data_IF_279026262709
#
_entry.id   IF_279026262709
#
_cell.length_a   1.000
_cell.length_b   1.000
_cell.length_c   1.000
_cell.angle_alpha   90.00
_cell.angle_beta   90.00
_cell.angle_gamma   90.00
#
_symmetry.space_group_name_H-M   'P 1'
#
loop_
_entity.id
_entity.type
_entity.pdbx_description
1 polymer ?
#
# COMPACT_ATOMS: atom_id res chain seq x y z
N UNK A 1 7.47 14.95 14.35
CA UNK A 1 6.48 15.45 15.76
C UNK A 1 5.72 13.88 16.59
N UNK A 2 5.46 13.11 15.39
CA UNK A 2 5.05 11.83 15.91
C UNK A 2 5.97 11.21 17.11
N UNK A 3 7.30 11.27 16.39
CA UNK A 3 8.42 10.47 17.52
C UNK A 3 8.03 10.85 18.77
N UNK A 4 7.94 12.25 18.97
CA UNK A 4 8.29 12.78 20.41
C UNK A 4 6.44 12.76 20.71
N UNK A 5 5.20 12.54 20.13
CA UNK A 5 3.96 12.04 20.58
C UNK A 5 4.28 10.41 21.28
N UNK A 6 4.83 9.43 20.38
CA UNK A 6 4.68 8.51 20.03
C UNK A 6 5.67 8.09 21.74
N UNK A 7 6.60 8.96 22.05
CA UNK A 7 7.65 8.68 22.95
C UNK A 7 7.31 9.46 24.46
N UNK A 8 6.47 10.64 23.82
CA UNK A 8 5.35 11.21 25.52
C UNK A 8 4.23 10.15 25.89
N UNK A 9 3.79 9.65 24.73
CA UNK A 9 2.12 8.49 25.25
C UNK A 9 3.03 7.62 25.75
N UNK A 10 4.01 6.74 24.93
CA UNK A 10 4.77 5.48 25.90
C UNK A 10 5.27 6.11 27.54
N UNK A 11 5.11 7.60 27.67
CA UNK A 11 5.99 7.71 29.35
C UNK A 11 4.62 8.26 30.32
N UNK A 12 3.47 7.65 29.34
CA UNK A 12 1.93 8.17 30.75
C UNK A 12 1.47 6.93 31.25
N UNK A 13 1.70 6.79 32.12
CA UNK A 13 1.27 5.39 32.52
C UNK A 13 -0.54 4.75 32.64
N UNK A 14 -1.31 5.35 31.60
CA UNK A 14 -2.74 5.00 31.32
C UNK A 14 -2.66 6.05 30.17
N UNK A 15 -2.76 4.86 28.59
CA UNK A 15 -3.45 5.51 27.64
C UNK A 15 -4.59 4.74 28.00
N UNK A 16 -6.01 5.20 27.61
CA UNK A 16 -7.56 4.47 27.41
C UNK A 16 -7.50 4.33 25.79
N UNK A 17 -7.02 3.35 25.31
CA UNK A 17 -6.88 2.91 23.71
C UNK A 17 -8.66 2.78 23.68
N UNK A 18 -9.31 2.40 24.68
CA UNK A 18 -10.53 2.42 24.64
C UNK A 18 -11.85 3.40 24.29
N UNK A 19 -11.05 4.60 24.77
CA UNK A 19 -11.96 5.57 24.40
C UNK A 19 -11.77 6.41 23.06
N UNK A 20 -13.14 6.07 22.39
CA UNK A 20 -13.59 6.68 21.10
C UNK A 20 -13.65 8.16 21.76
N UNK A 21 -13.13 8.94 20.73
CA UNK A 21 -13.60 10.26 20.80
C UNK A 21 -15.09 10.86 20.58
N UNK A 22 -15.63 11.69 20.90
CA UNK A 22 -16.91 12.12 20.32
C UNK A 22 -17.02 12.79 19.25
N UNK A 23 -15.71 13.23 18.94
CA UNK A 23 -16.00 14.33 17.71
C UNK A 23 -15.12 13.40 16.46
N UNK A 24 -15.53 13.08 15.55
CA UNK A 24 -15.21 12.16 14.55
C UNK A 24 -14.83 12.95 13.18
N UNK A 25 -13.99 14.07 13.44
CA UNK A 25 -13.42 14.64 12.32
C UNK A 25 -12.17 13.85 11.10
N UNK A 26 -11.49 14.02 10.13
CA UNK A 26 -10.66 13.38 9.49
C UNK A 26 -9.46 13.07 10.43
N UNK A 27 -9.11 12.09 10.25
CA UNK A 27 -7.96 11.15 11.29
C UNK A 27 -8.72 10.89 12.88
N UNK A 28 -9.66 10.97 13.35
CA UNK A 28 -9.96 10.18 14.38
C UNK A 28 -9.61 9.44 14.75
N UNK A 29 -9.63 8.69 13.89
CA UNK A 29 -9.27 6.82 14.28
C UNK A 29 -7.85 6.46 14.76
N UNK A 30 -6.86 7.76 14.56
CA UNK A 30 -5.38 7.10 14.93
C UNK A 30 -5.09 7.29 16.59
N UNK A 31 -6.76 8.23 17.40
CA UNK A 31 -6.57 7.67 18.98
C UNK A 31 -6.93 6.50 19.35
N UNK A 32 -7.61 5.75 18.24
CA UNK A 32 -7.11 4.02 18.92
C UNK A 32 -6.41 3.09 18.75
N UNK A 33 -4.69 4.16 18.15
CA UNK A 33 -3.64 3.09 18.10
C UNK A 33 -2.63 3.33 18.92
N UNK A 34 -2.07 2.17 18.98
CA UNK A 34 -0.88 2.24 20.34
C UNK A 34 0.08 2.64 19.91
N UNK A 35 0.89 3.87 21.02
CA UNK A 35 2.53 3.94 20.30
C UNK A 35 3.33 2.57 20.37
N UNK A 36 3.76 2.34 19.89
CA UNK A 36 5.42 1.89 19.68
C UNK A 36 6.57 1.99 19.30
N UNK A 37 8.13 1.44 19.19
CA UNK A 37 9.19 1.53 19.48
C UNK A 37 9.46 0.48 18.88
N UNK A 38 10.37 0.58 18.14
CA UNK A 38 11.51 -0.64 17.12
C UNK A 38 12.88 0.07 17.15
N UNK A 39 13.53 -0.27 18.79
CA UNK A 39 14.38 0.08 18.85
C UNK A 39 14.69 1.85 19.43
N UNK A 40 15.56 2.39 19.56
CA UNK A 40 15.51 3.59 19.98
C UNK A 40 15.11 4.67 18.97
N UNK A 41 15.24 4.51 17.42
CA UNK A 41 14.83 5.39 16.58
C UNK A 41 13.70 5.59 15.92
N UNK A 42 12.78 5.23 15.73
CA UNK A 42 11.42 4.60 15.33
C UNK A 42 10.66 4.31 16.01
N UNK A 43 9.46 5.40 16.04
CA UNK A 43 8.46 4.93 16.80
C UNK A 43 7.44 5.41 15.54
N UNK A 44 6.56 4.31 15.49
CA UNK A 44 5.10 4.15 15.19
C UNK A 44 3.67 3.56 15.69
N UNK A 45 2.82 3.90 15.28
CA UNK A 45 1.24 3.49 16.01
C UNK A 45 1.25 2.49 15.33
N UNK A 46 0.33 1.16 16.64
CA UNK A 46 -0.12 0.45 15.84
C UNK A 46 -1.47 0.31 15.89
N UNK A 47 -2.01 -0.14 14.69
CA UNK A 47 -3.45 0.25 14.18
C UNK A 47 -4.21 -1.20 14.20
N UNK A 48 -3.46 -2.14 14.88
CA UNK A 48 -4.31 -3.39 15.07
C UNK A 48 -5.88 -3.03 15.82
N UNK A 49 -5.70 -2.17 17.13
CA UNK A 49 -7.37 -1.63 17.31
C UNK A 49 -8.34 -0.78 16.48
N UNK A 50 -7.69 -0.20 15.97
CA UNK A 50 -8.39 0.88 14.76
C UNK A 50 -8.99 -0.18 13.68
N UNK A 51 -8.72 -1.51 13.20
CA UNK A 51 -8.95 -2.47 12.64
C UNK A 51 -9.89 -3.28 13.17
N UNK A 52 -9.97 -3.11 14.37
CA UNK A 52 -11.69 -4.01 15.51
C UNK A 52 -12.35 -2.83 15.72
N UNK A 53 -12.02 -1.60 15.28
CA UNK A 53 -13.55 -0.68 14.96
C UNK A 53 -13.99 -0.47 13.72
N UNK A 54 -14.98 -0.59 13.77
CA UNK A 54 -16.03 -1.30 12.44
C UNK A 54 -16.01 0.35 11.21
N UNK A 55 -16.56 1.62 12.29
CA UNK A 55 -16.49 2.69 12.05
C UNK A 55 -14.91 3.43 11.17
N UNK A 56 -14.00 3.34 12.55
CA UNK A 56 -12.71 4.20 12.27
C UNK A 56 -12.23 3.18 11.39
N UNK A 57 -11.93 1.83 10.89
CA UNK A 57 -11.63 1.42 9.49
C UNK A 57 -12.27 1.62 8.55
N UNK A 58 -13.53 1.94 8.09
CA UNK A 58 -14.17 2.42 6.97
C UNK A 58 -14.02 3.76 6.55
N UNK A 59 -13.20 4.74 7.76
CA UNK A 59 -13.06 5.97 7.59
C UNK A 59 -11.68 6.32 7.14
N UNK A 60 -10.77 5.27 8.13
CA UNK A 60 -9.46 4.74 7.42
C UNK A 60 -9.40 4.68 5.86
N UNK A 61 -9.59 3.82 5.36
CA UNK A 61 -10.01 3.69 4.43
C UNK A 61 -10.58 4.76 3.23
N UNK A 62 -11.86 4.97 3.31
CA UNK A 62 -12.23 6.60 2.78
C UNK A 62 -11.33 7.85 2.83
N UNK A 63 -10.41 7.86 3.91
CA UNK A 63 -9.33 9.22 4.00
C UNK A 63 -8.19 8.51 2.57
N UNK A 64 -7.98 7.32 3.10
CA UNK A 64 -6.86 6.85 2.29
C UNK A 64 -6.99 7.12 0.69
N UNK A 65 -8.10 6.80 0.29
CA UNK A 65 -9.08 6.52 -1.34
C UNK A 65 -9.38 8.36 -0.99
N UNK A 66 -9.93 9.23 -0.88
CA UNK A 66 -10.10 10.56 -1.08
C UNK A 66 -9.13 11.01 -2.16
N UNK A 67 -8.13 11.07 -2.63
CA UNK A 67 -7.12 11.58 -3.17
C UNK A 67 -6.63 11.02 -4.54
N UNK A 68 -7.34 9.50 -4.26
CA UNK A 68 -7.54 8.92 -5.84
C UNK A 68 -8.66 9.05 -6.43
N UNK A 69 -10.12 9.43 -5.76
CA UNK A 69 -11.24 9.57 -6.83
C UNK A 69 -10.76 10.00 -8.37
N UNK A 70 -11.53 9.08 -8.96
CA UNK A 70 -11.49 9.27 -10.64
C UNK A 70 -9.95 8.59 -10.91
N UNK A 71 -9.18 8.55 -10.12
CA UNK A 71 -7.79 7.94 -10.44
C UNK A 71 -7.96 6.56 -11.31
N UNK A 72 -7.77 6.23 -12.42
CA UNK A 72 -7.95 4.53 -12.76
C UNK A 72 -6.49 3.27 -11.73
N UNK A 73 -7.17 3.01 -11.10
CA UNK A 73 -6.83 1.76 -10.58
C UNK A 73 -7.47 0.33 -11.14
N UNK A 74 -6.74 -0.77 -11.30
CA UNK A 74 -6.95 -1.98 -11.61
C UNK A 74 -6.89 -3.25 -10.30
N UNK A 75 -5.57 -2.77 -9.92
CA UNK A 75 -5.50 -3.71 -8.37
C UNK A 75 -4.85 -3.02 -7.45
N UNK A 76 -4.81 -3.71 -6.33
CA UNK A 76 -4.55 -2.84 -5.13
C UNK A 76 -3.30 -3.82 -4.76
N UNK A 77 -2.10 -3.60 -4.57
CA UNK A 77 -0.62 -4.48 -4.21
C UNK A 77 -0.41 -3.75 -2.07
N UNK A 78 -0.59 -4.88 -1.46
CA UNK A 78 -0.81 -4.64 0.01
C UNK A 78 1.06 -5.31 -0.04
N UNK A 79 1.48 -4.54 1.12
CA UNK A 79 3.37 -4.59 1.36
C UNK A 79 3.35 -5.73 3.06
N UNK A 80 3.45 -7.18 2.86
CA UNK A 80 3.77 -7.36 4.10
C UNK A 80 3.58 -7.06 5.79
N UNK A 81 2.97 -7.44 6.86
CA UNK A 81 1.14 -8.09 6.37
C UNK A 81 0.15 -7.10 6.83
N UNK A 82 0.65 -6.26 7.62
CA UNK A 82 -0.73 -5.02 7.94
C UNK A 82 -1.00 -4.37 6.74
N UNK A 83 -0.19 -4.04 5.99
CA UNK A 83 -0.91 -3.92 4.56
C UNK A 83 -1.27 -4.59 3.84
N UNK A 84 -1.84 -5.71 4.33
CA UNK A 84 -2.49 -6.85 3.37
C UNK A 84 -4.25 -6.31 4.05
N UNK A 85 -4.22 -6.01 5.62
CA UNK A 85 -5.12 -5.54 6.17
C UNK A 85 -5.97 -4.08 5.44
N UNK A 86 -5.31 -3.23 5.37
CA UNK A 86 -5.69 -1.75 4.59
C UNK A 86 -5.81 -1.90 3.03
N UNK A 87 -4.82 -2.73 2.12
CA UNK A 87 -5.05 -2.94 0.74
C UNK A 87 -6.04 -3.98 0.58
N UNK A 88 -6.66 -5.12 1.46
CA UNK A 88 -7.71 -5.72 1.24
C UNK A 88 -8.92 -5.26 1.47
N UNK A 89 -9.14 -4.11 2.30
CA UNK A 89 -9.93 -3.57 2.54
C UNK A 89 -10.30 -2.47 1.60
N UNK A 90 -9.26 -1.90 1.10
CA UNK A 90 -9.22 -0.60 -0.10
C UNK A 90 -9.68 -1.55 -0.95
N UNK A 91 -9.42 -2.92 -1.57
CA UNK A 91 -9.15 -3.70 -3.01
C UNK A 91 -11.00 -4.01 -3.04
N UNK A 92 -11.72 -4.13 -1.76
CA UNK A 92 -12.54 -4.31 -1.56
C UNK A 92 -13.81 -3.39 -1.74
N UNK A 93 -13.35 -2.19 -1.36
CA UNK A 93 -14.16 -1.57 -1.74
C UNK A 93 -14.19 -0.72 -3.23
N UNK A 94 -12.83 -0.32 -3.95
CA UNK A 94 -12.64 -0.35 -5.18
C UNK A 94 -13.26 -1.64 -5.82
N UNK A 95 -13.72 -2.51 -5.16
CA UNK A 95 -13.86 -3.93 -6.55
C UNK A 95 -12.83 -4.14 -7.26
N UNK A 96 -11.50 -4.45 -6.60
CA UNK A 96 -9.98 -4.81 -7.78
C UNK A 96 -9.68 -6.15 -7.06
N UNK A 97 -9.33 -6.68 -7.90
CA UNK A 97 -8.02 -7.71 -7.75
C UNK A 97 -6.90 -7.28 -6.24
N UNK A 98 -6.63 -7.79 -5.78
CA UNK A 98 -5.51 -7.76 -4.73
C UNK A 98 -4.21 -8.46 -4.67
N UNK A 99 -2.96 -7.80 -4.85
CA UNK A 99 -1.62 -8.69 -4.90
C UNK A 99 -0.61 -8.43 -3.82
N UNK A 100 -0.81 -9.51 -3.24
CA UNK A 100 0.44 -9.79 -2.30
C UNK A 100 1.84 -9.39 -2.66
N UNK A 101 2.76 -8.35 -2.08
CA UNK A 101 4.01 -8.27 -1.84
C UNK A 101 4.65 -8.98 -0.54
N UNK A 102 5.47 -10.00 0.08
CA UNK A 102 5.68 -10.84 0.92
C UNK A 102 7.22 -10.65 1.28
N UNK A 103 7.30 -10.63 2.33
CA UNK A 103 9.11 -11.02 2.71
C UNK A 103 8.99 -12.28 2.20
N UNK A 104 10.48 -12.21 1.73
CA UNK A 104 10.88 -13.95 0.73
C UNK A 104 10.56 -15.10 1.55
N UNK A 105 10.35 -15.94 0.74
CA UNK A 105 10.11 -17.44 1.47
C UNK A 105 8.80 -17.92 1.53
N UNK A 106 7.60 -17.37 1.28
CA UNK A 106 6.16 -17.33 1.99
C UNK A 106 5.37 -17.47 0.61
N UNK A 107 5.74 -17.02 -0.41
CA UNK A 107 4.64 -17.73 -1.41
C UNK A 107 5.24 -18.84 -2.15
N UNK A 108 4.08 -19.72 -2.22
CA UNK A 108 4.84 -21.08 -3.12
C UNK A 108 4.60 -21.34 -4.36
N UNK A 109 4.76 -20.10 -4.91
CA UNK A 109 5.21 -19.82 -6.88
C UNK A 109 6.16 -19.63 -7.13
N UNK A 110 6.40 -19.43 -8.24
CA UNK A 110 7.45 -18.49 -9.19
C UNK A 110 7.66 -17.53 -8.58
N UNK A 111 8.33 -16.67 -8.31
CA UNK A 111 8.46 -15.00 -7.88
C UNK A 111 9.51 -14.35 -8.39
N UNK A 112 8.86 -12.82 -8.97
CA UNK A 112 9.95 -11.97 -8.28
C UNK A 112 10.64 -11.59 -6.99
N UNK A 113 12.20 -10.96 -6.71
CA UNK A 113 12.67 -10.67 -5.45
C UNK A 113 13.21 -9.63 -5.41
N UNK A 114 13.45 -8.86 -4.78
CA UNK A 114 14.25 -7.44 -4.48
C UNK A 114 14.61 -7.10 -3.07
N UNK A 115 15.73 -7.14 -3.16
CA UNK A 115 16.59 -6.87 -2.10
C UNK A 115 15.98 -5.58 -1.23
N UNK A 116 16.34 -5.16 -0.40
CA UNK A 116 16.22 -3.93 0.31
C UNK A 116 17.32 -4.10 2.20
N UNK A 117 17.68 -2.87 2.57
CA UNK A 117 18.14 -2.80 3.61
C UNK A 117 16.84 -2.20 4.79
N UNK A 118 16.35 -2.98 5.66
CA UNK A 118 15.57 -2.62 6.97
C UNK A 118 16.14 -1.29 7.38
N UNK A 119 15.47 -1.43 8.57
CA UNK A 119 15.75 0.08 9.61
C UNK A 119 16.89 -0.14 10.56
N UNK A 120 17.31 -1.41 10.44
CA UNK A 120 18.41 -2.35 11.49
C UNK A 120 19.86 -2.20 10.64
N UNK A 121 19.80 -1.84 9.44
CA UNK A 121 20.69 -1.65 8.22
C UNK A 121 20.74 -3.31 7.94
N UNK A 122 19.95 -4.46 8.16
CA UNK A 122 20.34 -5.99 7.71
C UNK A 122 19.17 -5.65 6.33
N UNK A 123 19.89 -6.51 5.31
CA UNK A 123 19.51 -7.13 4.35
C UNK A 123 18.50 -7.60 4.02
N UNK A 124 17.29 -7.74 3.51
CA UNK A 124 16.04 -8.85 3.64
C UNK A 124 16.09 -8.44 2.25
N UNK A 125 14.48 -9.42 2.23
CA UNK A 125 13.92 -9.45 0.28
C UNK A 125 12.65 -9.97 0.46
N UNK A 126 12.64 -8.86 -0.41
CA UNK A 126 10.90 -8.89 -0.68
C UNK A 126 10.42 -9.59 -2.16
N UNK A 127 9.30 -10.47 -2.25
CA UNK A 127 8.98 -11.30 -3.06
C UNK A 127 7.39 -11.22 -3.76
N UNK A 128 7.33 -11.06 -5.20
CA UNK A 128 5.76 -10.94 -5.41
C UNK A 128 5.64 -12.26 -6.80
N UNK A 129 4.56 -13.02 -6.51
CA UNK A 129 4.08 -14.06 -7.57
C UNK A 129 4.40 -13.54 -9.16
N UNK A 130 4.78 -14.38 -10.36
CA UNK A 130 5.19 -13.74 -11.47
C UNK A 130 3.75 -13.73 -12.42
N UNK A 131 3.17 -14.89 -12.12
CA UNK A 131 1.70 -14.96 -12.28
C UNK A 131 0.68 -14.36 -12.18
N UNK A 132 0.61 -12.66 -11.53
CA UNK A 132 -0.20 -11.89 -10.95
C UNK A 132 -0.80 -11.39 -12.35
N UNK A 133 0.51 -10.67 -13.45
CA UNK A 133 0.06 -10.34 -14.59
C UNK A 133 0.93 -11.30 -15.92
N UNK A 134 -0.46 -11.86 -16.48
CA UNK A 134 0.16 -12.25 -17.43
C UNK A 134 0.73 -11.59 -18.71
N UNK A 135 2.12 -12.06 -19.86
CA UNK A 135 2.76 -11.63 -20.38
C UNK A 135 1.76 -12.11 -21.51
N UNK A 136 1.23 -10.81 -22.35
CA UNK A 136 0.35 -11.04 -23.58
C UNK A 136 -1.43 -10.80 -23.25
N UNK A 137 -1.52 -11.14 -22.64
CA UNK A 137 -2.92 -11.18 -21.79
C UNK A 137 -3.40 -10.39 -20.93
N UNK A 138 -4.51 -9.56 -20.88
CA UNK A 138 -5.11 -8.72 -20.16
C UNK A 138 -5.73 -10.03 -18.88
N UNK A 139 -5.28 -9.60 -17.33
CA UNK A 139 -5.84 -10.74 -16.56
C UNK A 139 -7.60 -11.20 -17.05
N UNK A 140 -7.96 -12.37 -16.65
CA UNK A 140 -9.51 -12.63 -17.32
C UNK A 140 -10.46 -11.83 -17.11
N UNK A 141 -10.29 -11.43 -15.49
CA UNK A 141 -11.28 -10.54 -14.89
C UNK A 141 -11.01 -9.04 -14.89
N UNK A 142 -10.04 -8.52 -16.30
CA UNK A 142 -9.64 -6.88 -16.05
C UNK A 142 -11.02 -6.96 -17.61
N UNK A 143 -12.33 -6.59 -17.08
CA UNK A 143 -13.02 -6.25 -18.05
C UNK A 143 -12.89 -5.87 -19.37
N UNK A 144 -13.34 -6.68 -20.20
CA UNK A 144 -12.71 -6.61 -21.45
C UNK A 144 -13.19 -5.03 -22.30
N UNK A 145 -12.44 -4.03 -22.40
CA UNK A 145 -13.16 -2.72 -22.04
C UNK A 145 -13.27 -2.56 -23.89
N UNK A 146 -14.15 -1.83 -24.18
CA UNK A 146 -15.21 -1.51 -25.64
C UNK A 146 -13.73 -0.37 -26.46
N UNK A 147 -13.05 -0.91 -26.98
CA UNK A 147 -12.17 -0.10 -27.82
C UNK A 147 -13.30 1.32 -28.50
N UNK A 148 -12.93 2.23 -28.45
CA UNK A 148 -14.00 3.39 -28.97
C UNK A 148 -13.44 3.27 -30.59
N UNK A 149 -14.50 3.03 -31.12
CA UNK A 149 -14.91 2.27 -32.66
C UNK A 149 -15.26 1.27 -32.66
N UNK A 150 -15.99 0.65 -31.62
CA UNK A 150 -16.82 -0.71 -32.39
C UNK A 150 -16.28 -1.96 -33.12
N UNK A 151 -15.33 -2.15 -33.27
CA UNK A 151 -14.83 -3.23 -34.09
C UNK A 151 -13.64 -4.15 -33.37
N UNK A 152 -14.40 -5.37 -33.25
CA UNK A 152 -13.37 -6.53 -32.42
C UNK A 152 -12.43 -6.63 -32.93
N UNK A 153 -11.72 -6.09 -32.70
CA UNK A 153 -9.72 -6.28 -33.49
C UNK A 153 -9.45 -7.99 -33.05
N UNK A 154 -10.04 -9.04 -34.02
CA UNK A 154 -9.45 -10.01 -33.98
C UNK A 154 -7.57 -10.22 -34.25
N UNK A 155 -6.81 -8.71 -33.73
CA UNK A 155 -5.49 -8.60 -34.11
C UNK A 155 -5.01 -8.21 -32.83
N UNK A 156 -4.93 -9.08 -32.10
CA UNK A 156 -4.38 -8.61 -30.15
C UNK A 156 -2.61 -8.52 -30.68
N UNK A 157 -1.79 -8.40 -31.87
CA UNK A 157 -0.26 -8.24 -31.94
C UNK A 157 -0.09 -6.81 -32.05
N UNK A 158 -0.98 -5.78 -32.26
CA UNK A 158 -0.17 -4.61 -32.39
C UNK A 158 -1.19 -3.48 -31.72
N UNK A 159 -1.59 -3.69 -30.43
CA UNK A 159 -2.08 -2.62 -30.12
C UNK A 159 -1.29 -2.66 -28.45
N UNK A 160 -0.72 -1.51 -28.12
CA UNK A 160 0.04 -1.80 -26.42
C UNK A 160 -1.12 -1.89 -25.84
N UNK A 161 -1.13 -2.86 -25.22
CA UNK A 161 -2.40 -2.74 -23.84
C UNK A 161 -1.94 -1.83 -22.82
N UNK A 162 -2.88 -1.16 -22.73
CA UNK A 162 -2.71 -0.28 -21.57
C UNK A 162 -2.33 -0.99 -20.26
N UNK A 163 -0.93 -0.69 -19.61
CA UNK A 163 -0.25 -0.71 -18.73
C UNK A 163 -1.43 -1.11 -17.32
N UNK A 164 -0.94 -2.33 -16.41
CA UNK A 164 -1.86 -2.38 -15.03
C UNK A 164 -1.41 -1.26 -14.28
N UNK A 165 -2.39 -0.52 -13.66
CA UNK A 165 -2.65 0.31 -12.83
C UNK A 165 -2.76 -0.08 -11.07
N UNK A 166 -1.77 0.19 -10.71
CA UNK A 166 -1.26 -0.98 -8.94
C UNK A 166 -1.69 0.50 -8.30
N UNK A 167 -2.49 0.41 -6.79
CA UNK A 167 -2.20 1.22 -5.84
C UNK A 167 -1.50 0.41 -4.60
N UNK A 168 -0.50 1.34 -4.06
CA UNK A 168 0.56 0.47 -3.33
C UNK A 168 -0.18 0.95 -1.76
N UNK A 169 -0.25 0.14 -1.32
CA UNK A 169 -0.74 -0.10 0.30
C UNK A 169 0.09 -0.52 1.14
N UNK A 170 0.51 0.20 2.80
CA UNK A 170 0.97 -0.01 3.83
C UNK A 170 0.38 0.57 4.62
N UNK A 171 0.60 0.08 6.22
CA UNK A 171 0.19 1.13 7.57
C UNK A 171 1.20 2.04 7.55
N UNK A 172 2.34 1.70 7.59
CA UNK A 172 3.45 2.81 7.79
C UNK A 172 5.12 2.45 7.27
N UNK A 173 5.37 3.82 6.42
CA UNK A 173 6.66 3.61 5.79
C UNK A 173 7.68 4.31 6.67
N UNK A 174 8.60 3.81 6.96
CA UNK A 174 9.64 3.91 8.10
C UNK A 174 11.11 4.31 7.57
N UNK A 175 11.68 4.20 6.80
CA UNK A 175 12.74 4.50 6.22
C UNK A 175 12.67 4.33 4.58
N UNK A 176 11.66 4.08 3.98
CA UNK A 176 10.95 3.66 2.94
C UNK A 176 11.45 2.54 1.74
N UNK A 177 12.33 2.07 2.55
CA UNK A 177 13.53 0.17 2.04
C UNK A 177 12.25 -0.25 1.61
N UNK A 178 11.09 -0.87 2.27
CA UNK A 178 9.91 -1.64 1.79
C UNK A 178 9.08 -1.60 0.92
N UNK A 179 8.52 0.12 0.87
CA UNK A 179 7.50 0.31 -0.10
C UNK A 179 8.77 0.48 -1.47
N UNK A 180 9.71 0.83 -1.24
CA UNK A 180 10.66 1.51 -2.77
C UNK A 180 11.02 -0.30 -3.02
N UNK A 181 11.36 -1.24 -2.38
CA UNK A 181 11.32 -2.55 -3.13
C UNK A 181 9.68 -3.06 -3.50
N UNK A 182 8.87 -2.82 -2.99
CA UNK A 182 7.61 -2.64 -3.30
C UNK A 182 7.71 -2.36 -4.66
N UNK A 183 7.70 -1.26 -4.83
CA UNK A 183 7.66 -0.27 -6.32
C UNK A 183 8.53 -0.95 -7.53
N UNK A 184 9.89 -1.32 -6.82
CA UNK A 184 10.51 -2.05 -8.30
C UNK A 184 9.85 -3.22 -8.92
N UNK A 185 9.36 -4.11 -7.48
CA UNK A 185 9.10 -5.39 -7.91
C UNK A 185 7.68 -5.13 -8.62
N UNK A 186 6.56 -4.00 -8.52
CA UNK A 186 5.59 -3.78 -9.57
C UNK A 186 5.84 -3.43 -10.91
N UNK A 187 7.39 -2.53 -10.73
CA UNK A 187 7.50 -2.37 -12.42
C UNK A 187 8.36 -3.47 -13.03
N UNK A 188 8.89 -4.06 -12.21
CA UNK A 188 9.47 -5.23 -12.84
C UNK A 188 8.48 -6.66 -13.74
N UNK A 189 7.36 -6.48 -12.80
CA UNK A 189 6.04 -7.46 -13.05
C UNK A 189 5.29 -6.89 -14.06
N UNK A 190 5.40 -5.38 -14.70
CA UNK A 190 4.86 -5.44 -16.21
C UNK A 190 6.21 -5.60 -17.30
N UNK A 191 7.45 -5.66 -17.27
CA UNK A 191 8.18 -5.84 -18.12
C UNK A 191 7.63 -4.54 -19.70
N UNK A 192 8.58 -4.66 -20.45
CA UNK A 192 8.22 -4.14 -21.56
C UNK A 192 6.97 -3.67 -21.95
N UNK A 193 6.14 -5.17 -22.34
CA UNK A 193 4.83 -5.23 -23.04
C UNK A 193 4.22 -5.01 -22.47
N UNK A 194 3.77 -5.22 -21.36
CA UNK A 194 2.56 -4.85 -20.82
C UNK A 194 3.08 -3.81 -19.10
N UNK A 195 3.53 -3.01 -18.50
CA UNK A 195 4.01 -2.06 -17.53
C UNK A 195 2.81 -2.31 -16.81
N UNK A 196 3.35 -2.33 -15.73
CA UNK A 196 2.56 -2.33 -14.42
C UNK A 196 3.25 -1.23 -13.61
N UNK A 197 2.59 -0.53 -13.33
CA UNK A 197 2.77 1.23 -12.71
C UNK A 197 2.30 1.20 -11.48
N UNK A 198 2.79 1.93 -10.63
CA UNK A 198 2.31 2.52 -8.92
C UNK A 198 1.45 3.89 -10.00
N UNK A 199 0.09 3.69 -9.78
CA UNK A 199 -1.06 4.82 -9.84
C UNK A 199 -0.79 5.90 -8.26
N UNK A 200 0.16 5.40 -7.36
CA UNK A 200 -0.16 6.41 -6.24
C UNK A 200 0.57 5.06 -4.87
N UNK A 201 0.74 5.88 -3.89
CA UNK A 201 0.97 4.89 -2.63
C UNK A 201 -0.30 5.97 -1.67
N UNK A 202 -0.82 4.92 -0.69
CA UNK A 202 -2.14 5.02 -0.06
C UNK A 202 -1.33 4.37 1.82
N UNK A 203 -1.10 4.55 2.93
CA UNK A 203 -0.57 5.02 3.62
C UNK A 203 -1.33 5.58 4.95
N UNK A 204 -0.48 4.90 6.28
CA UNK A 204 -1.39 5.95 7.64
C UNK A 204 -0.23 7.03 7.81
N UNK A 205 0.95 6.26 7.63
CA UNK A 205 2.04 7.37 7.78
C UNK A 205 3.21 6.83 7.08
N UNK A 206 3.48 8.24 6.57
CA UNK A 206 5.27 8.55 5.55
C UNK A 206 5.67 9.02 6.50
N UNK A 207 7.08 8.39 6.90
CA UNK A 207 7.69 9.47 7.78
C UNK A 207 8.70 10.47 7.02
N UNK A 208 9.50 11.36 7.32
CA UNK A 208 10.60 12.56 6.86
C UNK A 208 11.74 11.92 6.69
N UNK A 209 11.64 10.90 6.40
CA UNK A 209 12.87 9.78 6.15
C UNK A 209 13.46 10.30 4.53
N UNK A 210 14.67 9.82 4.05
CA UNK A 210 15.32 10.14 2.66
C UNK A 210 14.23 9.00 1.55
N UNK A 211 13.93 8.09 2.50
CA UNK A 211 13.21 7.40 1.41
C UNK A 211 11.34 7.46 1.58
N UNK A 212 11.11 8.09 2.60
CA UNK A 212 10.08 8.88 2.59
C UNK A 212 9.77 10.13 1.94
N UNK A 213 10.64 11.25 1.78
CA UNK A 213 10.45 12.19 0.84
C UNK A 213 10.70 11.90 -1.02
N UNK A 214 11.60 10.95 -0.73
CA UNK A 214 11.93 10.11 -2.36
C UNK A 214 10.57 9.62 -2.36
N UNK A 215 9.59 9.07 -2.42
CA UNK A 215 8.26 8.57 -2.68
C UNK A 215 7.42 9.34 -2.89
N UNK A 216 7.29 10.48 -2.00
CA UNK A 216 6.53 11.89 -1.73
C UNK A 216 6.50 12.75 -3.17
N UNK A 217 8.09 12.75 -3.51
CA UNK A 217 8.44 13.72 -4.68
C UNK A 217 8.06 13.06 -6.29
N UNK A 218 7.88 11.27 -6.23
CA UNK A 218 7.72 10.76 -7.06
C UNK A 218 6.29 10.10 -7.84
N UNK A 219 5.55 9.83 -6.48
CA UNK A 219 4.37 9.33 -5.96
C UNK A 219 3.23 9.98 -5.72
N UNK A 220 2.06 9.91 -6.40
CA UNK A 220 0.50 10.06 -5.86
C UNK A 220 0.66 9.81 -4.23
N UNK A 221 0.74 10.52 -3.13
CA UNK A 221 0.87 9.47 -1.82
C UNK A 221 -0.62 9.95 -1.09
N UNK A 222 -1.31 9.35 -0.56
CA UNK A 222 -2.18 9.93 0.59
C UNK A 222 -1.45 9.25 2.11
N UNK A 223 -1.47 10.00 3.13
CA UNK A 223 -1.21 9.49 4.38
C UNK A 223 -2.44 10.21 5.50
N UNK A 224 -2.86 9.67 6.21
CA UNK A 224 -3.79 10.18 7.56
C UNK A 224 -3.18 10.68 8.70
N UNK A 225 -1.85 10.73 8.70
CA UNK A 225 -0.72 11.48 9.57
C UNK A 225 -0.80 12.32 9.37
N UNK A 226 -0.81 14.02 9.85
CA UNK A 226 -0.15 15.02 9.15
C UNK A 226 0.53 15.47 9.52
#
# INVERSE_FOLDING_TARGET
LLHAQCLQCLRSSHMDLCHVPTTQEKGWYLALMAPNIKGPNYAWLDPSRLYCHPQGLQDCVADLLQPFQGDPIDMVAGIDAMGFILGAAIAATLRKGFLAIRKAGHLCVQTLVQPYTDYSGREKVMEVRTDAISPGELPSWLGRGRCRGGHWALSYSLCPLPGLRTLLVDQWVETGGTMRAAIQLVEQLGGVSHPCVPTGVATICIEDSEGGRWIQERYKCCHCVP
#
